data_IF_697597892333
#
_entry.id   IF_697597892333
#
_cell.length_a   1.000
_cell.length_b   1.000
_cell.length_c   1.000
_cell.angle_alpha   90.00
_cell.angle_beta   90.00
_cell.angle_gamma   90.00
#
_symmetry.space_group_name_H-M   'P 1'
#
loop_
_entity.id
_entity.type
_entity.pdbx_description
1 polymer ?
#
# COMPACT_ATOMS: atom_id res chain seq x y z
N UNK A 1 26.21 -19.07 49.13
CA UNK A 1 26.22 -19.26 50.49
C UNK A 1 24.49 -19.98 51.20
N UNK A 2 25.23 -21.04 52.09
CA UNK A 2 23.71 -21.48 52.72
C UNK A 2 22.37 -21.15 52.81
N UNK A 3 21.35 -22.15 52.70
CA UNK A 3 19.93 -22.27 53.04
C UNK A 3 20.02 -22.11 54.61
N UNK A 4 18.79 -22.47 55.49
CA UNK A 4 17.76 -22.86 54.89
C UNK A 4 16.56 -21.99 56.18
N UNK A 5 15.16 -22.41 55.93
CA UNK A 5 14.16 -22.65 56.89
C UNK A 5 13.37 -23.92 56.87
N UNK A 6 13.31 -24.65 58.05
CA UNK A 6 12.08 -26.51 57.38
C UNK A 6 10.89 -25.78 58.66
N UNK A 7 9.74 -26.66 58.33
CA UNK A 7 9.10 -27.12 59.15
C UNK A 7 8.38 -27.93 58.61
N UNK A 8 8.33 -29.22 59.20
CA UNK A 8 7.84 -30.49 58.93
C UNK A 8 7.14 -30.50 60.16
N UNK A 9 5.42 -31.06 59.63
CA UNK A 9 4.75 -31.92 60.95
C UNK A 9 4.00 -33.75 60.37
N UNK A 10 4.37 -34.18 61.53
CA UNK A 10 4.87 -35.65 61.21
C UNK A 10 3.15 -36.17 61.48
N UNK A 11 2.74 -37.54 61.24
CA UNK A 11 2.38 -38.19 61.20
C UNK A 11 1.83 -38.65 59.82
N UNK A 12 1.51 -40.34 59.61
CA UNK A 12 1.72 -41.90 60.17
C UNK A 12 2.21 -42.74 59.48
N UNK A 13 2.28 -43.79 59.86
CA UNK A 13 3.15 -45.25 59.62
C UNK A 13 2.19 -45.94 58.50
N UNK A 14 2.84 -46.28 57.53
CA UNK A 14 3.01 -47.86 57.24
C UNK A 14 3.69 -48.10 55.41
N UNK A 15 4.24 -49.12 55.66
CA UNK A 15 4.87 -49.97 54.45
C UNK A 15 5.56 -49.15 52.91
N UNK A 16 6.94 -49.94 53.44
CA UNK A 16 7.98 -50.22 52.45
C UNK A 16 7.24 -50.57 50.88
N UNK A 17 7.21 -49.30 50.32
CA UNK A 17 7.36 -49.25 48.63
C UNK A 17 8.67 -48.87 48.37
N UNK A 18 9.66 -49.82 47.61
CA UNK A 18 10.68 -49.18 47.31
C UNK A 18 10.77 -48.03 46.22
N UNK A 19 10.87 -47.07 46.04
CA UNK A 19 10.92 -45.45 45.44
C UNK A 19 11.69 -46.09 44.14
N UNK A 20 10.91 -46.70 43.52
CA UNK A 20 11.81 -46.73 41.70
C UNK A 20 12.23 -45.07 41.58
N UNK A 21 13.28 -44.94 41.37
CA UNK A 21 13.74 -44.00 41.32
C UNK A 21 13.43 -44.00 39.49
N UNK A 22 12.06 -43.46 39.11
CA UNK A 22 11.44 -43.30 37.56
C UNK A 22 12.37 -41.98 37.58
N UNK A 23 13.31 -41.76 37.38
CA UNK A 23 14.21 -40.71 36.57
C UNK A 23 12.99 -40.20 35.58
N UNK A 24 12.35 -39.01 35.76
CA UNK A 24 11.81 -38.49 34.61
C UNK A 24 13.40 -38.20 32.96
N UNK A 25 13.28 -38.98 32.46
CA UNK A 25 13.70 -38.73 31.51
C UNK A 25 13.82 -37.51 30.52
N UNK A 26 14.32 -36.34 31.08
CA UNK A 26 13.94 -35.55 30.25
C UNK A 26 14.17 -36.08 28.52
N UNK A 27 12.75 -36.00 28.39
CA UNK A 27 13.02 -36.50 26.65
C UNK A 27 13.51 -35.43 26.26
N UNK A 28 14.78 -35.36 25.49
CA UNK A 28 15.28 -34.42 24.64
C UNK A 28 14.49 -34.81 23.41
N UNK A 29 14.30 -34.11 22.24
CA UNK A 29 14.26 -33.83 21.06
C UNK A 29 15.40 -33.36 20.53
N UNK A 30 16.21 -34.21 19.49
CA UNK A 30 17.20 -33.13 18.20
C UNK A 30 16.35 -32.35 17.64
N UNK A 31 17.07 -31.37 17.20
CA UNK A 31 16.63 -29.81 16.63
C UNK A 31 15.83 -30.53 15.21
N UNK A 32 15.32 -29.23 14.47
CA UNK A 32 14.61 -29.68 13.40
C UNK A 32 15.63 -29.48 12.58
N UNK A 33 16.28 -28.07 12.08
CA UNK A 33 17.19 -27.44 11.29
C UNK A 33 18.51 -26.95 11.96
N UNK A 34 19.57 -26.49 11.38
CA UNK A 34 21.18 -25.85 12.30
C UNK A 34 20.29 -25.31 13.33
N UNK A 35 21.29 -24.76 14.38
CA UNK A 35 20.86 -24.24 15.00
C UNK A 35 21.57 -22.88 14.83
N UNK A 36 21.28 -21.83 15.42
CA UNK A 36 22.03 -20.27 15.55
C UNK A 36 23.91 -20.33 15.92
N UNK A 37 24.67 -20.11 15.32
CA UNK A 37 25.93 -20.00 15.89
C UNK A 37 26.76 -21.24 16.04
N UNK A 38 26.19 -22.24 15.22
CA UNK A 38 26.57 -23.20 15.15
C UNK A 38 27.79 -23.49 14.64
N UNK A 39 27.91 -22.79 13.28
CA UNK A 39 29.23 -22.56 12.46
C UNK A 39 30.56 -22.07 12.96
N UNK A 40 30.12 -21.26 14.23
CA UNK A 40 31.39 -20.58 15.29
C UNK A 40 32.41 -21.67 15.78
N UNK A 41 33.75 -21.70 15.62
CA UNK A 41 34.76 -22.39 15.87
C UNK A 41 35.10 -21.77 17.43
N UNK A 42 34.17 -22.50 18.21
CA UNK A 42 34.63 -21.85 20.17
C UNK A 42 36.25 -22.65 20.50
N UNK A 43 36.75 -23.27 19.59
CA UNK A 43 38.34 -23.59 20.00
C UNK A 43 39.00 -22.51 20.23
N UNK A 44 39.04 -21.40 19.07
CA UNK A 44 40.07 -20.71 19.22
C UNK A 44 39.14 -18.98 19.79
N UNK A 45 38.44 -19.11 20.28
CA UNK A 45 37.62 -17.99 20.39
C UNK A 45 37.96 -16.55 20.91
N UNK A 46 39.27 -16.36 21.61
CA UNK A 46 40.04 -15.38 21.56
C UNK A 46 40.46 -15.05 20.35
N UNK A 47 41.05 -15.33 18.90
CA UNK A 47 41.27 -15.19 18.05
C UNK A 47 40.26 -14.55 16.69
N UNK A 48 39.08 -14.67 17.30
CA UNK A 48 37.59 -14.53 16.67
C UNK A 48 37.58 -13.06 16.30
N UNK A 49 37.23 -12.52 15.95
CA UNK A 49 36.79 -11.22 15.24
C UNK A 49 35.59 -10.69 15.63
N UNK A 50 35.77 -9.91 16.77
CA UNK A 50 34.68 -9.47 17.46
C UNK A 50 33.82 -8.31 17.02
N UNK A 51 32.73 -7.92 17.06
CA UNK A 51 31.80 -7.20 16.14
C UNK A 51 32.52 -5.69 16.78
N UNK A 52 32.82 -5.56 18.27
CA UNK A 52 33.44 -4.60 17.95
C UNK A 52 32.63 -2.47 18.20
N UNK A 53 31.03 -2.97 18.03
CA UNK A 53 30.30 -1.83 17.76
C UNK A 53 29.05 -2.23 17.74
N UNK A 54 27.93 -1.83 18.26
CA UNK A 54 26.51 -2.09 18.04
C UNK A 54 26.38 -2.63 16.80
N UNK A 55 26.08 -1.38 15.99
CA UNK A 55 25.43 -1.23 14.71
C UNK A 55 26.34 -2.25 13.79
N UNK A 56 27.25 -2.77 13.97
CA UNK A 56 27.84 -4.33 13.33
C UNK A 56 27.10 -5.39 13.48
N UNK A 57 27.18 -5.32 14.68
CA UNK A 57 25.97 -6.22 15.22
C UNK A 57 24.50 -6.49 15.32
N UNK A 58 23.74 -5.67 14.66
CA UNK A 58 22.67 -5.03 14.80
C UNK A 58 22.26 -5.33 13.10
N UNK A 59 23.21 -4.83 12.01
CA UNK A 59 23.01 -5.50 10.76
C UNK A 59 22.95 -6.95 10.53
N UNK A 60 24.00 -7.66 11.36
CA UNK A 60 24.06 -8.76 11.22
C UNK A 60 22.54 -9.31 11.68
N UNK A 61 22.17 -9.26 12.93
CA UNK A 61 21.00 -9.36 13.57
C UNK A 61 19.54 -9.32 12.75
N UNK A 62 19.65 -7.81 11.76
CA UNK A 62 18.42 -7.84 10.63
C UNK A 62 18.75 -8.90 9.75
N UNK A 63 19.81 -9.13 9.29
CA UNK A 63 19.99 -9.98 8.10
C UNK A 63 19.47 -11.84 8.21
N UNK A 64 19.94 -11.78 9.57
CA UNK A 64 18.80 -13.05 10.26
C UNK A 64 17.62 -13.16 10.70
N UNK A 65 17.27 -12.11 10.86
CA UNK A 65 15.76 -11.78 11.43
C UNK A 65 14.89 -11.99 10.14
N UNK A 66 14.92 -11.66 9.31
CA UNK A 66 14.75 -11.44 7.46
C UNK A 66 14.75 -13.08 6.87
N UNK A 67 15.59 -14.22 7.31
CA UNK A 67 16.17 -15.24 6.81
C UNK A 67 14.77 -16.46 7.51
N UNK A 68 14.51 -17.23 6.32
CA UNK A 68 13.57 -18.22 6.73
C UNK A 68 14.25 -19.09 8.27
N UNK A 69 13.13 -19.10 8.90
CA UNK A 69 13.43 -20.49 10.14
C UNK A 69 12.44 -21.28 10.66
N UNK A 70 13.15 -22.31 10.98
CA UNK A 70 12.05 -23.88 10.87
C UNK A 70 11.18 -23.40 12.16
N UNK A 71 11.28 -22.31 13.35
CA UNK A 71 10.92 -22.37 14.23
C UNK A 71 9.85 -21.34 14.07
N UNK A 72 9.13 -20.96 15.28
CA UNK A 72 7.81 -19.97 15.02
C UNK A 72 8.54 -18.55 14.89
N UNK A 73 7.85 -18.05 13.85
CA UNK A 73 8.86 -16.64 13.78
C UNK A 73 7.45 -15.77 14.02
N UNK A 74 8.05 -14.21 14.47
CA UNK A 74 6.59 -13.10 14.28
C UNK A 74 6.69 -12.74 12.82
N UNK A 75 7.05 -13.37 11.40
CA UNK A 75 6.70 -13.24 10.18
C UNK A 75 5.51 -14.08 10.09
N UNK A 76 5.60 -15.04 10.57
CA UNK A 76 4.79 -16.23 10.37
C UNK A 76 3.54 -15.57 10.89
N UNK A 77 3.28 -14.95 12.23
CA UNK A 77 2.16 -14.79 12.84
C UNK A 77 1.32 -13.63 12.13
N UNK A 78 2.42 -12.34 12.11
CA UNK A 78 2.11 -11.30 11.61
C UNK A 78 2.56 -10.42 10.23
N UNK A 79 3.41 -11.25 9.63
CA UNK A 79 3.78 -11.01 8.61
C UNK A 79 2.57 -10.99 7.34
N UNK A 80 2.35 -10.32 6.35
CA UNK A 80 1.63 -10.79 5.50
C UNK A 80 2.01 -11.78 4.76
N UNK A 81 0.82 -12.76 3.75
CA UNK A 81 1.04 -13.80 2.97
C UNK A 81 0.91 -14.05 2.35
N UNK A 82 2.30 -13.83 1.16
CA UNK A 82 2.29 -13.79 -0.40
C UNK A 82 2.29 -14.99 -0.74
N UNK A 83 1.61 -15.06 -2.09
CA UNK A 83 1.11 -17.01 -2.59
C UNK A 83 2.98 -17.10 -3.06
N UNK A 84 3.33 -18.17 -3.22
CA UNK A 84 4.29 -18.99 -3.50
C UNK A 84 4.59 -18.44 -5.04
N UNK A 85 3.15 -18.24 -5.94
CA UNK A 85 3.43 -17.63 -7.52
C UNK A 85 3.57 -16.58 -7.84
N UNK A 86 4.67 -16.08 -8.35
CA UNK A 86 5.59 -14.93 -8.64
C UNK A 86 4.00 -14.11 -9.68
N UNK A 87 4.62 -13.00 -9.06
CA UNK A 87 3.15 -11.85 -9.82
C UNK A 87 4.01 -11.87 -10.61
N UNK A 88 2.86 -11.74 -12.21
CA UNK A 88 3.22 -11.59 -13.38
C UNK A 88 3.13 -9.91 -13.49
N UNK A 89 4.19 -10.03 -14.95
CA UNK A 89 4.03 -8.69 -15.49
C UNK A 89 3.04 -8.07 -16.52
N UNK A 90 2.40 -7.47 -16.43
CA UNK A 90 1.52 -7.44 -17.58
C UNK A 90 2.04 -5.65 -18.55
N UNK A 91 3.09 -5.48 -18.07
CA UNK A 91 3.34 -4.04 -18.85
C UNK A 91 4.10 -4.22 -19.81
N UNK A 92 4.49 -2.81 -20.28
CA UNK A 92 5.36 -2.81 -21.88
C UNK A 92 7.05 -3.16 -21.60
N UNK A 93 7.52 -3.60 -22.29
CA UNK A 93 8.88 -4.39 -22.23
C UNK A 93 9.79 -3.37 -21.45
N UNK A 94 10.83 -3.52 -21.15
CA UNK A 94 12.07 -2.74 -21.28
C UNK A 94 12.76 -2.45 -21.83
N UNK A 95 13.42 -1.11 -21.95
CA UNK A 95 14.30 -0.35 -22.61
C UNK A 95 15.15 -1.29 -23.09
N UNK A 96 16.10 -0.85 -24.29
CA UNK A 96 17.72 -1.54 -24.26
C UNK A 96 18.72 -0.85 -24.54
N UNK A 97 19.35 -1.13 -23.78
CA UNK A 97 20.00 0.27 -23.12
C UNK A 97 21.94 -0.44 -22.95
N UNK A 98 22.75 -0.15 -23.68
CA UNK A 98 24.07 -0.34 -23.54
C UNK A 98 24.48 0.04 -22.02
N UNK A 99 25.04 -0.48 -21.42
CA UNK A 99 25.34 -0.35 -20.27
C UNK A 99 27.21 -0.23 -20.17
N UNK A 100 27.56 -0.39 -21.38
CA UNK A 100 29.27 0.27 -21.22
C UNK A 100 29.50 1.53 -21.18
N UNK A 101 28.55 2.07 -22.45
CA UNK A 101 28.46 3.65 -23.09
C UNK A 101 27.74 4.06 -22.02
N UNK A 102 26.87 3.66 -21.03
CA UNK A 102 26.26 5.06 -19.98
C UNK A 102 27.13 4.45 -18.50
N UNK A 103 27.93 3.48 -18.48
CA UNK A 103 28.93 3.50 -17.29
C UNK A 103 29.63 4.93 -17.84
N UNK A 104 30.38 4.79 -18.96
CA UNK A 104 31.87 5.48 -19.59
C UNK A 104 31.52 6.93 -19.12
N UNK A 105 30.21 7.54 -19.96
CA UNK A 105 29.37 8.73 -19.91
C UNK A 105 29.50 9.04 -18.29
N UNK A 106 28.73 8.31 -17.12
CA UNK A 106 28.36 8.65 -15.88
C UNK A 106 29.92 8.69 -15.00
N UNK A 107 30.64 8.03 -15.64
CA UNK A 107 32.31 8.23 -15.20
C UNK A 107 33.01 9.05 -15.43
N UNK A 108 32.92 10.49 -16.55
CA UNK A 108 33.61 10.96 -17.42
C UNK A 108 33.20 12.09 -16.47
N UNK A 109 31.05 12.36 -16.21
CA UNK A 109 30.57 13.44 -15.66
C UNK A 109 31.30 13.47 -14.20
N UNK A 110 31.38 12.33 -13.61
CA UNK A 110 32.06 12.40 -11.55
C UNK A 110 33.58 12.64 -12.43
N UNK A 111 33.88 12.28 -13.01
CA UNK A 111 35.63 12.56 -13.16
C UNK A 111 35.73 14.38 -13.23
N UNK A 112 35.15 15.30 -14.14
CA UNK A 112 35.41 16.21 -14.72
C UNK A 112 34.10 17.27 -13.06
N UNK A 113 32.89 16.59 -12.82
CA UNK A 113 32.57 17.39 -11.35
C UNK A 113 33.94 17.64 -10.00
N UNK A 114 34.40 16.36 -10.15
CA UNK A 114 35.52 16.11 -8.63
C UNK A 114 36.87 16.78 -8.67
N UNK A 115 37.10 17.13 -10.27
CA UNK A 115 38.07 18.06 -10.72
C UNK A 115 38.15 19.44 -10.64
N UNK A 116 36.84 20.01 -10.36
CA UNK A 116 36.37 21.05 -9.87
C UNK A 116 36.51 21.57 -8.27
N UNK A 117 37.22 22.46 -8.15
CA UNK A 117 37.43 22.91 -6.64
C UNK A 117 36.69 23.33 -6.30
N UNK A 118 35.91 24.47 -6.98
CA UNK A 118 35.05 25.18 -6.34
C UNK A 118 33.58 24.08 -5.85
N UNK A 119 33.47 22.84 -6.13
CA UNK A 119 32.33 22.22 -6.40
C UNK A 119 33.06 20.92 -4.74
N UNK A 120 33.98 21.14 -4.55
CA UNK A 120 35.37 20.52 -3.77
C UNK A 120 34.54 21.28 -2.22
N UNK A 121 35.38 22.84 -2.20
CA UNK A 121 35.13 23.53 -1.07
C UNK A 121 33.54 23.99 -0.96
N UNK A 122 32.90 23.30 -1.49
CA UNK A 122 31.25 23.63 -1.57
C UNK A 122 30.95 22.69 -0.61
N UNK A 123 31.27 21.51 -0.92
CA UNK A 123 30.95 20.68 -0.35
C UNK A 123 31.50 20.26 1.37
N UNK A 124 33.12 20.70 1.15
CA UNK A 124 33.19 20.45 2.43
C UNK A 124 32.78 21.37 3.58
N UNK A 125 32.69 22.93 2.94
CA UNK A 125 31.71 23.65 4.03
C UNK A 125 30.62 23.94 3.77
N UNK A 126 29.57 22.42 3.50
CA UNK A 126 28.54 22.65 3.53
C UNK A 126 27.56 22.89 2.62
N UNK A 127 28.01 24.11 1.74
CA UNK A 127 26.88 24.71 1.22
C UNK A 127 27.10 24.71 -0.29
N UNK A 128 26.95 23.31 -0.54
CA UNK A 128 26.99 22.76 -1.67
C UNK A 128 25.25 22.21 -1.98
N UNK A 129 24.95 22.88 -3.07
CA UNK A 129 23.08 22.26 -3.37
C UNK A 129 23.11 21.49 -4.62
N UNK A 130 22.06 20.64 -4.58
CA UNK A 130 21.65 19.89 -6.60
C UNK A 130 20.30 20.42 -6.61
N UNK A 131 19.95 20.75 -7.96
CA UNK A 131 18.99 21.47 -8.57
C UNK A 131 17.88 20.24 -8.53
N UNK A 132 16.97 20.61 -7.89
CA UNK A 132 15.48 19.40 -7.82
C UNK A 132 15.15 19.17 -8.99
N UNK A 133 14.84 20.29 -9.91
CA UNK A 133 13.90 19.69 -10.69
C UNK A 133 14.89 18.64 -12.23
N UNK A 134 16.05 18.92 -11.83
CA UNK A 134 16.59 18.56 -12.90
C UNK A 134 17.03 16.69 -12.38
N UNK A 135 17.06 16.41 -11.03
CA UNK A 135 17.26 15.45 -10.36
C UNK A 135 15.71 14.55 -10.67
N UNK A 136 14.70 15.49 -9.90
CA UNK A 136 13.22 14.79 -10.47
C UNK A 136 13.20 13.81 -12.22
N UNK A 137 13.73 15.14 -13.10
CA UNK A 137 13.48 14.85 -14.46
C UNK A 137 14.49 13.54 -14.91
N UNK A 138 15.53 13.40 -14.39
CA UNK A 138 16.35 12.19 -14.53
C UNK A 138 15.81 11.13 -13.43
N UNK A 139 15.42 11.25 -12.64
CA UNK A 139 14.56 9.97 -11.57
C UNK A 139 13.68 9.69 -12.42
N UNK A 140 12.73 10.38 -13.16
CA UNK A 140 11.89 9.95 -13.73
C UNK A 140 11.57 9.16 -14.93
N UNK A 141 13.09 9.15 -15.61
CA UNK A 141 13.51 8.53 -17.19
C UNK A 141 14.08 7.27 -16.59
N UNK A 142 15.35 7.05 -15.12
CA UNK A 142 15.43 6.15 -15.04
C UNK A 142 14.94 4.91 -13.60
N UNK A 143 14.54 5.71 -12.81
CA UNK A 143 14.72 4.82 -11.52
C UNK A 143 12.90 5.00 -10.93
N UNK A 144 12.48 6.16 -11.10
CA UNK A 144 11.38 6.47 -11.30
C UNK A 144 9.78 5.57 -11.06
N UNK A 145 10.36 4.65 -12.76
CA UNK A 145 9.23 3.75 -12.90
C UNK A 145 9.07 2.79 -11.82
N UNK A 146 10.42 2.37 -11.41
CA UNK A 146 10.44 0.86 -10.26
C UNK A 146 9.48 1.44 -9.03
N UNK A 147 10.23 3.13 -8.51
CA UNK A 147 9.56 3.54 -7.61
C UNK A 147 7.84 4.11 -7.53
N UNK A 148 7.19 4.32 -8.50
CA UNK A 148 5.48 4.73 -8.51
C UNK A 148 5.52 2.90 -8.72
N UNK A 149 5.89 1.92 -9.56
CA UNK A 149 5.25 0.31 -9.17
C UNK A 149 5.35 0.20 -7.60
N UNK A 150 6.47 -0.17 -7.30
CA UNK A 150 6.73 0.01 -5.58
C UNK A 150 5.73 0.65 -4.70
N UNK A 151 5.42 1.75 -4.70
CA UNK A 151 4.32 2.58 -4.64
C UNK A 151 3.06 2.13 -4.44
N UNK A 152 2.52 1.80 -5.96
CA UNK A 152 1.62 1.05 -6.47
C UNK A 152 1.11 0.36 -5.59
N UNK A 153 2.06 -0.51 -5.49
CA UNK A 153 1.73 -1.94 -4.73
C UNK A 153 1.41 -1.85 -3.24
N UNK A 154 2.47 -0.99 -2.50
CA UNK A 154 2.13 -0.39 -1.09
C UNK A 154 0.74 -0.12 -0.68
N UNK A 155 -0.01 0.82 -1.83
CA UNK A 155 -0.74 1.35 -2.02
C UNK A 155 -1.98 0.37 -2.30
N UNK A 156 -1.95 -0.91 -2.42
CA UNK A 156 -2.47 -1.95 -3.04
C UNK A 156 -3.43 -1.82 -4.25
N UNK A 157 -3.02 -1.00 -5.35
CA UNK A 157 -3.63 -0.93 -6.45
C UNK A 157 -3.52 -2.24 -7.26
N UNK A 158 -2.47 -2.60 -7.24
CA UNK A 158 -2.22 -3.83 -8.59
C UNK A 158 -3.00 -5.16 -8.04
N UNK A 159 -3.60 -5.10 -6.54
CA UNK A 159 -4.35 -6.35 -5.80
C UNK A 159 -5.36 -6.19 -6.15
N UNK A 160 -6.23 -4.57 -6.63
CA UNK A 160 -7.26 -4.57 -6.36
C UNK A 160 -8.24 -4.17 -8.32
N UNK A 161 -6.99 -3.61 -8.84
CA UNK A 161 -6.87 -3.72 -10.53
C UNK A 161 -7.09 -4.85 -11.26
N UNK A 162 -5.89 -5.23 -10.42
CA UNK A 162 -5.58 -6.60 -11.04
C UNK A 162 -5.49 -8.00 -10.97
N UNK A 163 -6.00 -8.19 -9.57
CA UNK A 163 -5.89 -9.27 -8.95
C UNK A 163 -4.08 -9.69 -8.62
N UNK A 164 -3.47 -9.04 -8.27
CA UNK A 164 -2.10 -9.08 -8.40
C UNK A 164 -1.09 -9.05 -9.37
N UNK A 165 -1.63 -8.82 -10.38
CA UNK A 165 -0.56 -8.58 -11.55
C UNK A 165 0.06 -7.27 -11.67
N UNK A 166 1.39 -7.38 -11.80
CA UNK A 166 2.03 -6.00 -11.91
C UNK A 166 2.46 -5.23 -13.42
N UNK A 167 2.60 -4.07 -13.40
CA UNK A 167 3.38 -3.55 -14.35
C UNK A 167 4.09 -2.11 -14.19
N UNK A 168 5.25 -2.31 -14.80
CA UNK A 168 6.20 -0.88 -14.40
C UNK A 168 5.77 0.43 -15.31
N UNK A 169 5.35 1.31 -14.35
CA UNK A 169 4.98 2.54 -15.80
C UNK A 169 6.11 3.37 -16.29
N UNK A 170 6.28 2.46 -17.66
CA UNK A 170 7.07 3.28 -18.49
C UNK A 170 7.05 4.63 -18.79
N UNK A 171 5.66 4.90 -19.52
CA UNK A 171 5.25 6.25 -20.07
C UNK A 171 5.17 7.44 -18.51
N UNK A 172 5.83 8.53 -18.94
CA UNK A 172 5.58 9.36 -17.04
C UNK A 172 4.08 9.93 -18.02
N UNK A 173 3.16 10.32 -17.12
CA UNK A 173 1.85 10.57 -17.36
C UNK A 173 1.91 11.79 -16.21
N UNK A 174 1.84 12.73 -16.61
CA UNK A 174 1.26 14.32 -16.23
C UNK A 174 0.12 14.73 -16.01
N UNK A 175 -0.42 14.71 -14.93
CA UNK A 175 -2.10 14.75 -14.70
C UNK A 175 -2.22 16.20 -13.99
N UNK A 176 -2.68 17.46 -14.03
CA UNK A 176 -2.87 18.58 -12.88
C UNK A 176 -4.09 19.21 -13.34
N UNK A 177 -4.95 19.32 -12.25
CA UNK A 177 -6.35 19.57 -12.33
C UNK A 177 -5.87 21.42 -12.23
N UNK A 178 -6.75 22.34 -12.92
CA UNK A 178 -6.55 23.90 -12.99
C UNK A 178 -7.72 24.18 -11.97
N UNK A 179 -6.90 25.19 -11.13
CA UNK A 179 -7.96 25.21 -9.46
C UNK A 179 -7.44 27.17 -9.76
N UNK A 180 -8.92 27.26 -10.18
CA UNK A 180 -9.07 28.91 -11.05
C UNK A 180 -8.24 29.13 -12.14
N UNK A 181 -7.36 30.17 -12.76
CA UNK A 181 -7.08 30.95 -13.66
C UNK A 181 -5.48 30.56 -13.75
N UNK A 182 -5.06 30.39 -12.77
CA UNK A 182 -3.54 30.40 -12.49
C UNK A 182 -2.48 29.01 -12.14
N UNK A 183 -3.47 28.57 -11.07
CA UNK A 183 -2.96 27.34 -9.82
C UNK A 183 -3.17 26.34 -10.52
N UNK A 184 -2.21 25.73 -10.55
CA UNK A 184 -2.26 23.83 -11.21
C UNK A 184 -1.85 22.91 -9.79
N UNK A 185 -3.27 22.09 -9.63
CA UNK A 185 -2.83 20.99 -8.75
C UNK A 185 -2.06 19.63 -9.54
N UNK A 186 -0.99 19.79 -9.02
CA UNK A 186 -0.42 18.26 -9.98
C UNK A 186 -0.80 16.92 -9.29
N UNK A 187 -1.25 15.69 -9.81
CA UNK A 187 -1.74 14.71 -9.56
C UNK A 187 -0.25 13.79 -9.78
N UNK A 188 0.00 13.11 -8.74
CA UNK A 188 1.01 12.28 -8.50
C UNK A 188 0.80 11.14 -8.17
N UNK A 189 1.02 10.77 -6.98
CA UNK A 189 1.43 8.81 -6.68
C UNK A 189 0.66 9.02 -5.07
N UNK A 190 -0.41 9.68 -4.95
CA UNK A 190 -0.89 9.31 -3.86
C UNK A 190 -1.23 10.87 -3.01
N UNK A 191 -0.68 11.80 -3.63
CA UNK A 191 -1.04 13.10 -3.02
C UNK A 191 -2.39 13.38 -2.82
N UNK A 192 -2.54 14.19 -1.48
CA UNK A 192 -4.67 14.43 -1.45
C UNK A 192 -4.76 15.36 -2.31
N UNK A 193 -5.54 15.67 -3.34
CA UNK A 193 -6.55 16.65 -3.67
C UNK A 193 -8.02 16.48 -3.56
N UNK A 194 -8.33 17.47 -3.51
CA UNK A 194 -9.51 17.52 -2.83
C UNK A 194 -10.90 17.53 -4.10
N UNK A 195 -12.10 17.53 -3.44
CA UNK A 195 -13.17 17.44 -4.90
C UNK A 195 -13.49 18.53 -5.21
N UNK A 196 -13.51 19.95 -4.81
CA UNK A 196 -13.55 20.79 -5.40
C UNK A 196 -12.24 20.99 -6.00
N UNK A 197 -11.09 20.90 -6.01
CA UNK A 197 -10.10 21.13 -7.13
C UNK A 197 -10.16 20.11 -8.75
N UNK A 198 -10.47 19.01 -7.66
CA UNK A 198 -11.22 18.13 -8.93
C UNK A 198 -12.61 17.62 -9.84
N UNK A 199 -12.99 18.91 -9.77
CA UNK A 199 -14.56 19.68 -10.09
C UNK A 199 -14.88 19.70 -11.28
N UNK A 200 -13.52 20.01 -12.32
CA UNK A 200 -13.01 19.98 -13.71
C UNK A 200 -12.67 18.59 -13.97
N UNK A 201 -12.19 18.32 -15.97
CA UNK A 201 -11.45 17.93 -16.37
C UNK A 201 -10.21 18.28 -16.22
N UNK A 202 -9.37 17.28 -15.70
CA UNK A 202 -7.33 17.66 -15.72
C UNK A 202 -6.98 17.84 -16.87
N UNK A 203 -5.56 19.04 -17.07
CA UNK A 203 -5.31 18.28 -18.28
C UNK A 203 -4.22 17.30 -18.10
N UNK A 204 -4.08 16.51 -19.19
CA UNK A 204 -3.26 15.48 -19.50
C UNK A 204 -2.04 15.35 -20.26
N UNK A 205 -1.16 14.98 -19.74
CA UNK A 205 0.00 14.97 -20.75
C UNK A 205 1.03 13.78 -20.88
N UNK A 206 1.16 13.21 -21.91
CA UNK A 206 2.25 12.20 -21.42
C UNK A 206 3.04 12.08 -22.74
N UNK A 207 4.50 11.27 -22.75
CA UNK A 207 5.20 11.08 -23.45
C UNK A 207 4.61 10.01 -24.93
N UNK A 208 4.29 10.15 -26.37
CA UNK A 208 4.02 9.37 -26.82
C UNK A 208 4.80 9.76 -28.29
N UNK A 209 4.51 8.35 -29.20
CA UNK A 209 5.06 8.51 -30.60
C UNK A 209 3.89 8.73 -31.72
N UNK A 210 3.76 9.42 -32.40
CA UNK A 210 3.50 9.92 -33.92
C UNK A 210 2.35 8.37 -34.68
N UNK A 211 1.29 8.68 -34.39
CA UNK A 211 0.35 7.00 -35.04
C UNK A 211 0.17 6.68 -33.88
N UNK A 212 0.20 6.66 -32.66
CA UNK A 212 0.01 5.87 -31.42
C UNK A 212 -0.91 6.05 -31.00
N UNK A 213 -1.82 5.08 -30.62
CA UNK A 213 -3.58 4.96 -29.87
C UNK A 213 -3.00 4.35 -28.42
N UNK A 214 -4.06 5.76 -27.50
CA UNK A 214 -4.03 5.51 -26.10
C UNK A 214 -5.27 5.25 -25.44
N UNK A 215 -5.53 5.03 -24.24
CA UNK A 215 -6.93 4.99 -23.71
C UNK A 215 -6.13 5.22 -22.30
N UNK A 216 -7.46 6.04 -21.55
CA UNK A 216 -7.28 7.14 -20.36
C UNK A 216 -8.63 6.53 -19.87
N UNK A 217 -8.04 5.97 -18.29
CA UNK A 217 -9.04 5.75 -17.57
C UNK A 217 -8.69 6.21 -16.43
N UNK A 218 -9.68 7.11 -15.52
CA UNK A 218 -10.25 6.96 -14.31
C UNK A 218 -11.07 6.67 -13.56
N UNK A 219 -10.66 5.79 -12.19
CA UNK A 219 -11.63 4.93 -11.82
C UNK A 219 -11.48 5.15 -10.02
N UNK A 220 -12.73 5.21 -9.53
CA UNK A 220 -12.34 4.97 -7.60
C UNK A 220 -12.34 3.96 -7.13
N UNK A 221 -11.48 3.64 -6.36
CA UNK A 221 -11.08 2.26 -5.65
C UNK A 221 -12.14 1.88 -5.01
N UNK A 222 -12.36 3.00 -3.57
CA UNK A 222 -12.73 2.77 -2.36
C UNK A 222 -14.22 3.81 -2.53
N UNK A 223 -14.53 4.11 -3.86
CA UNK A 223 -15.77 4.93 -3.91
C UNK A 223 -16.61 3.97 -3.95
N UNK A 224 -17.32 3.16 -3.90
CA UNK A 224 -18.31 2.59 -4.18
C UNK A 224 -19.53 2.31 -3.57
N UNK A 225 -20.80 2.40 -3.32
CA UNK A 225 -21.80 2.78 -1.97
C UNK A 225 -22.10 1.11 -1.55
N UNK A 226 -22.59 -0.04 -2.49
CA UNK A 226 -23.04 -1.24 -2.39
C UNK A 226 -22.43 -1.97 -2.35
N UNK A 227 -21.63 -2.91 -3.22
CA UNK A 227 -20.54 -3.69 -3.42
C UNK A 227 -18.89 -3.03 -3.35
N UNK A 228 -18.63 -3.77 -2.11
CA UNK A 228 -17.06 -3.49 -1.78
C UNK A 228 -15.94 -3.99 -3.11
N UNK A 229 -15.90 -5.07 -3.88
CA UNK A 229 -15.66 -5.64 -5.08
C UNK A 229 -15.40 -4.51 -6.41
N UNK A 230 -16.31 -3.36 -6.20
CA UNK A 230 -16.76 -3.36 -7.27
C UNK A 230 -16.16 -1.77 -7.45
N UNK A 231 -15.42 -0.72 -8.68
CA UNK A 231 -15.10 0.41 -8.55
C UNK A 231 -16.48 1.39 -9.62
N UNK A 232 -15.80 2.76 -9.45
CA UNK A 232 -16.90 3.75 -10.16
C UNK A 232 -15.77 4.32 -11.03
N UNK A 233 -16.49 4.35 -12.38
CA UNK A 233 -15.53 4.99 -13.43
C UNK A 233 -15.90 6.52 -13.27
N UNK A 234 -15.24 7.09 -13.35
CA UNK A 234 -15.31 8.45 -13.74
C UNK A 234 -14.76 9.22 -14.51
N UNK A 235 -13.91 8.25 -15.63
CA UNK A 235 -14.00 8.87 -17.08
C UNK A 235 -13.02 8.35 -18.02
N UNK A 236 -13.67 7.99 -18.87
CA UNK A 236 -12.84 7.00 -20.07
C UNK A 236 -12.70 7.73 -21.57
N UNK A 237 -11.05 7.86 -21.76
CA UNK A 237 -11.26 8.20 -23.25
C UNK A 237 -10.62 7.13 -23.67
N UNK A 238 -11.22 6.94 -25.07
CA UNK A 238 -10.62 5.83 -25.75
C UNK A 238 -9.80 6.33 -27.22
N UNK A 239 -8.68 5.57 -28.06
CA UNK A 239 -8.46 5.25 -29.23
C UNK A 239 -7.94 7.01 -29.43
N UNK A 240 -7.46 7.88 -28.49
CA UNK A 240 -6.62 8.77 -28.27
C UNK A 240 -5.33 8.79 -29.15
N UNK A 241 -5.30 9.89 -30.11
CA UNK A 241 -4.41 9.35 -31.31
C UNK A 241 -3.17 10.36 -30.77
N UNK A 242 -1.65 9.56 -30.50
CA UNK A 242 -0.58 10.38 -29.59
C UNK A 242 -1.42 10.72 -28.62
N UNK A 243 -0.56 12.05 -28.58
CA UNK A 243 -1.03 12.67 -27.12
C UNK A 243 -2.54 13.66 -27.44
N UNK A 244 -2.41 13.45 -28.01
CA UNK A 244 -4.25 14.62 -28.77
C UNK A 244 -5.05 13.95 -27.31
N UNK A 245 -5.19 14.11 -26.05
CA UNK A 245 -6.51 13.93 -25.10
C UNK A 245 -7.87 14.52 -26.09
N UNK A 246 -8.03 15.48 -26.32
CA UNK A 246 -9.07 16.01 -26.65
C UNK A 246 -9.80 15.18 -28.23
N UNK A 247 -9.03 14.95 -28.87
CA UNK A 247 -9.62 14.28 -29.94
C UNK A 247 -9.93 12.52 -29.62
N UNK A 248 -9.33 11.99 -28.49
CA UNK A 248 -10.07 10.90 -27.75
C UNK A 248 -11.82 10.40 -27.92
N UNK A 249 -11.91 9.55 -27.96
CA UNK A 249 -13.41 9.56 -28.08
C UNK A 249 -13.85 9.17 -26.80
N UNK A 250 -14.72 10.26 -26.32
CA UNK A 250 -15.29 9.76 -24.70
C UNK A 250 -16.16 9.20 -24.98
N UNK A 251 -15.73 7.34 -24.04
CA UNK A 251 -16.54 6.62 -23.90
C UNK A 251 -17.74 6.95 -22.84
N UNK A 252 -17.28 7.74 -21.63
CA UNK A 252 -17.67 7.84 -20.02
C UNK A 252 -17.22 9.16 -20.11
N UNK A 253 -18.13 10.32 -19.84
CA UNK A 253 -17.98 11.77 -19.34
C UNK A 253 -17.32 11.56 -18.29
N UNK A 254 -16.64 12.84 -17.86
CA UNK A 254 -15.73 12.91 -16.81
C UNK A 254 -16.80 13.64 -15.68
N UNK A 255 -17.09 12.74 -14.66
CA UNK A 255 -17.94 12.40 -13.10
C UNK A 255 -16.83 13.04 -11.74
N UNK A 256 -16.84 13.96 -11.13
CA UNK A 256 -16.17 14.45 -10.21
C UNK A 256 -15.82 13.34 -8.75
N UNK A 257 -15.09 13.69 -8.25
CA UNK A 257 -14.85 12.56 -7.09
C UNK A 257 -16.21 13.08 -6.10
N UNK A 258 -16.83 11.55 -5.49
CA UNK A 258 -18.04 12.06 -4.39
C UNK A 258 -17.72 11.00 -3.22
N UNK A 259 -16.30 11.35 -2.63
CA UNK A 259 -16.22 10.51 -1.49
C UNK A 259 -17.10 10.89 -0.25
N UNK A 260 -18.04 9.74 0.27
CA UNK A 260 -18.80 10.38 0.95
C UNK A 260 -18.53 10.86 2.40
N UNK A 261 -19.03 11.56 3.33
CA UNK A 261 -18.97 11.70 4.61
C UNK A 261 -18.83 10.67 5.67
N UNK A 262 -17.51 10.18 5.83
CA UNK A 262 -17.23 9.67 7.41
C UNK A 262 -17.35 8.69 6.83
N UNK A 263 -16.79 8.29 5.25
CA UNK A 263 -16.04 7.08 4.63
C UNK A 263 -14.45 6.77 4.70
N UNK A 264 -14.10 8.00 5.12
CA UNK A 264 -12.43 8.08 5.09
C UNK A 264 -11.83 8.49 3.89
N UNK A 265 -10.63 8.19 3.62
CA UNK A 265 -9.83 8.75 2.44
C UNK A 265 -9.85 7.72 1.52
N UNK A 266 -9.97 8.26 0.13
CA UNK A 266 -10.46 7.16 -1.07
C UNK A 266 -9.13 7.95 -1.74
N UNK A 267 -8.70 6.58 -3.12
CA UNK A 267 -7.72 6.49 -3.88
C UNK A 267 -8.89 6.32 -5.57
N UNK A 268 -8.37 7.29 -5.96
CA UNK A 268 -8.58 7.65 -7.15
C UNK A 268 -7.14 7.16 -8.51
N UNK A 269 -7.93 6.72 -9.23
CA UNK A 269 -6.89 6.20 -10.09
C UNK A 269 -6.79 6.33 -11.63
N UNK A 270 -5.93 7.24 -12.52
CA UNK A 270 -5.78 7.21 -14.28
C UNK A 270 -4.71 6.40 -14.31
N UNK A 271 -4.79 5.16 -14.96
CA UNK A 271 -4.25 4.62 -15.79
C UNK A 271 -4.37 4.78 -17.15
N UNK A 272 -3.17 4.58 -17.22
CA UNK A 272 -3.02 5.29 -19.53
C UNK A 272 -2.30 3.35 -20.20
N UNK A 273 -3.63 3.35 -20.96
CA UNK A 273 -3.17 2.05 -21.51
C UNK A 273 -2.54 2.69 -22.87
N UNK A 274 -1.44 2.26 -23.63
CA UNK A 274 -0.63 1.58 -25.08
C UNK A 274 -1.65 0.70 -25.83
N UNK A 275 -1.97 1.45 -27.32
CA UNK A 275 -2.98 0.73 -28.03
C UNK A 275 -2.56 0.17 -29.04
N UNK A 276 -2.48 -1.07 -29.70
CA UNK A 276 -1.51 -1.47 -30.97
C UNK A 276 -2.11 -1.42 -31.79
N UNK A 277 -3.98 -1.37 -31.96
CA UNK A 277 -4.60 -1.21 -32.90
C UNK A 277 -5.86 -0.70 -32.43
N UNK A 278 -6.87 -0.14 -33.45
CA UNK A 278 -8.37 0.51 -32.83
C UNK A 278 -8.97 -0.46 -32.39
N UNK A 279 -9.39 0.10 -31.28
CA UNK A 279 -10.55 -0.82 -30.99
C UNK A 279 -11.73 -0.40 -30.44
N UNK A 280 -12.87 -1.04 -30.96
CA UNK A 280 -14.50 -0.66 -30.40
C UNK A 280 -14.86 -0.84 -29.65
N UNK A 281 -14.94 0.20 -28.81
CA UNK A 281 -15.41 0.36 -27.12
C UNK A 281 -17.19 0.73 -27.22
N UNK A 282 -17.90 -0.08 -28.21
CA UNK A 282 -19.39 -0.04 -28.20
C UNK A 282 -20.16 -0.54 -26.88
N UNK A 283 -19.67 -1.49 -26.51
CA UNK A 283 -20.00 -2.42 -25.68
C UNK A 283 -19.84 -1.34 -23.85
N UNK A 284 -18.95 -0.96 -23.53
CA UNK A 284 -18.41 0.11 -22.74
C UNK A 284 -18.83 1.43 -22.56
N UNK A 285 -19.34 1.78 -23.62
CA UNK A 285 -19.89 3.47 -24.00
C UNK A 285 -21.38 3.77 -23.26
N UNK A 286 -21.00 4.54 -22.31
CA UNK A 286 -22.20 5.57 -21.64
C UNK A 286 -22.88 6.46 -22.00
N UNK A 287 -24.07 6.90 -21.53
CA UNK A 287 -24.48 8.00 -22.25
C UNK A 287 -23.64 9.23 -21.30
N UNK A 288 -24.03 9.72 -22.53
CA UNK A 288 -23.45 11.71 -22.72
C UNK A 288 -24.64 12.38 -21.93
N UNK A 289 -24.69 12.87 -20.52
CA UNK A 289 -24.17 13.26 -19.11
C UNK A 289 -24.84 11.52 -18.87
N UNK A 290 -23.65 10.53 -18.00
CA UNK A 290 -24.19 9.30 -17.08
C UNK A 290 -23.69 9.68 -15.54
N UNK A 291 -25.23 10.15 -15.19
CA UNK A 291 -24.97 10.32 -13.42
C UNK A 291 -25.95 9.31 -12.89
N UNK A 292 -26.59 8.02 -13.46
CA UNK A 292 -26.53 6.52 -12.83
C UNK A 292 -25.67 5.92 -12.65
N UNK A 293 -25.17 5.56 -11.50
CA UNK A 293 -24.43 4.93 -10.34
C UNK A 293 -24.25 3.14 -10.87
N UNK A 294 -25.18 2.67 -11.12
CA UNK A 294 -25.30 1.18 -11.36
C UNK A 294 -24.42 1.43 -12.82
N UNK A 295 -24.78 2.05 -13.91
CA UNK A 295 -24.19 2.37 -14.94
C UNK A 295 -22.30 2.58 -15.00
N UNK A 296 -22.04 3.41 -13.76
CA UNK A 296 -20.84 4.10 -13.80
C UNK A 296 -20.00 2.69 -12.74
N UNK A 297 -20.80 1.51 -12.33
CA UNK A 297 -20.14 0.66 -11.96
C UNK A 297 -19.28 0.05 -12.71
N UNK A 298 -17.55 -0.54 -12.29
CA UNK A 298 -17.06 -0.58 -12.92
C UNK A 298 -15.96 -1.90 -12.67
N UNK A 299 -15.12 -2.53 -13.41
CA UNK A 299 -14.16 -3.66 -13.19
C UNK A 299 -12.92 -3.64 -13.66
N UNK A 300 -11.75 -3.00 -13.31
CA UNK A 300 -10.75 -2.84 -14.61
C UNK A 300 -10.16 -3.82 -14.77
N UNK A 301 -10.42 -5.03 -14.21
CA UNK A 301 -9.73 -6.54 -14.46
C UNK A 301 -10.54 -6.92 -15.37
N UNK A 302 -12.00 -6.93 -15.38
CA UNK A 302 -12.94 -7.73 -16.59
C UNK A 302 -12.51 -6.48 -17.71
N UNK A 303 -12.28 -5.36 -17.71
CA UNK A 303 -11.95 -4.42 -18.97
C UNK A 303 -10.70 -4.46 -19.25
N UNK A 304 -10.14 -5.00 -18.52
CA UNK A 304 -8.45 -5.31 -19.67
C UNK A 304 -8.67 -6.57 -19.88
N UNK A 305 -8.78 -7.69 -19.17
CA UNK A 305 -9.06 -8.81 -19.78
C UNK A 305 -9.72 -9.35 -21.14
N UNK A 306 -10.93 -8.66 -21.18
CA UNK A 306 -11.50 -8.22 -22.67
C UNK A 306 -10.44 -7.75 -23.86
N UNK A 307 -9.45 -6.82 -23.65
CA UNK A 307 -8.92 -6.23 -24.55
C UNK A 307 -7.62 -6.22 -24.26
N UNK A 308 -6.66 -7.47 -23.60
CA UNK A 308 -5.50 -7.42 -23.07
C UNK A 308 -4.42 -7.77 -24.35
N UNK A 309 -5.04 -8.33 -25.56
CA UNK A 309 -4.74 -8.76 -26.97
C UNK A 309 -4.18 -7.05 -27.90
N UNK A 310 -5.14 -6.59 -27.46
CA UNK A 310 -4.61 -4.97 -28.28
C UNK A 310 -4.78 -3.96 -27.03
N UNK A 311 -4.26 -3.98 -26.06
CA UNK A 311 -4.14 -2.92 -25.51
C UNK A 311 -3.17 -3.12 -23.92
N UNK A 312 -2.41 -2.43 -23.65
CA UNK A 312 -1.07 -2.82 -22.72
C UNK A 312 -0.96 -1.65 -22.03
N UNK A 313 -0.85 -2.07 -20.34
CA UNK A 313 -0.84 -1.13 -19.56
C UNK A 313 0.85 -0.44 -19.28
N UNK A 314 0.55 1.09 -19.57
CA UNK A 314 2.21 1.80 -19.83
C UNK A 314 2.09 2.92 -18.91
N UNK A 315 1.58 3.55 -18.14
CA UNK A 315 1.35 4.05 -17.44
C UNK A 315 0.38 4.26 -15.97
N UNK A 316 0.89 4.49 -14.83
CA UNK A 316 -0.49 4.83 -13.35
C UNK A 316 -0.10 6.25 -12.90
N UNK A 317 -1.20 6.97 -12.75
CA UNK A 317 -0.96 8.22 -11.45
C UNK A 317 -2.57 8.12 -10.82
N UNK A 318 -2.29 8.45 -9.45
CA UNK A 318 -3.39 8.21 -8.27
C UNK A 318 -2.76 9.15 -7.44
N UNK A 319 -4.10 9.48 -7.05
CA UNK A 319 -4.05 10.42 -5.66
C UNK A 319 -5.55 10.00 -5.03
N UNK A 320 -5.23 10.98 -3.57
CA UNK A 320 -5.79 10.61 -2.52
C UNK A 320 -7.35 11.51 -2.31
N UNK A 321 -8.39 11.60 -2.26
CA UNK A 321 -9.56 12.23 -1.67
C UNK A 321 -10.34 12.45 -0.89
N UNK A 322 -10.89 12.93 -0.29
CA UNK A 322 -11.52 13.14 1.13
C UNK A 322 -12.44 14.36 1.01
N UNK A 323 -13.73 13.68 1.32
CA UNK A 323 -14.56 14.68 1.44
C UNK A 323 -15.07 16.00 1.82
N UNK A 324 -15.39 16.74 0.96
CA UNK A 324 -15.46 18.11 1.33
C UNK A 324 -16.88 18.88 1.14
N UNK A 325 -17.44 19.96 0.98
CA UNK A 325 -18.74 20.75 0.81
C UNK A 325 -19.13 20.49 -0.53
N UNK A 326 -18.30 20.44 -1.81
CA UNK A 326 -18.65 20.24 -2.79
C UNK A 326 -19.24 18.71 -3.08
N UNK A 327 -19.28 18.00 -2.45
CA UNK A 327 -19.57 16.45 -2.81
C UNK A 327 -20.98 16.40 -2.26
N UNK A 328 -21.98 17.51 -1.24
CA UNK A 328 -22.90 17.77 -0.94
C UNK A 328 -23.67 17.89 -2.19
N UNK A 329 -23.02 19.08 -3.11
CA UNK A 329 -23.71 19.24 -4.14
C UNK A 329 -23.58 18.30 -5.83
N UNK A 330 -22.83 17.66 -5.79
CA UNK A 330 -22.70 16.19 -6.36
C UNK A 330 -24.13 15.21 -6.12
N UNK A 331 -24.16 14.73 -5.12
CA UNK A 331 -25.08 14.00 -4.68
C UNK A 331 -26.59 14.48 -4.84
N UNK A 332 -26.45 15.85 -4.73
CA UNK A 332 -28.17 16.51 -4.69
C UNK A 332 -28.48 16.72 -6.47
N UNK A 333 -27.29 17.67 -6.79
CA UNK A 333 -27.67 18.09 -7.76
C UNK A 333 -27.42 17.24 -9.20
N UNK A 334 -26.59 16.77 -9.34
CA UNK A 334 -25.80 15.64 -10.58
C UNK A 334 -26.44 14.49 -10.44
N UNK A 335 -26.22 13.67 -9.08
CA UNK A 335 -26.69 12.66 -8.71
C UNK A 335 -28.15 12.34 -7.91
N UNK A 336 -28.77 13.27 -8.34
CA UNK A 336 -30.39 13.16 -7.62
C UNK A 336 -30.75 12.46 -6.39
N UNK A 337 -29.61 12.22 -5.76
CA UNK A 337 -29.85 11.18 -4.33
C UNK A 337 -29.64 11.93 -3.09
N UNK A 338 -29.87 11.74 -1.92
CA UNK A 338 -29.60 11.46 -0.72
C UNK A 338 -27.87 11.35 -0.29
N UNK A 339 -27.47 12.54 0.07
CA UNK A 339 -25.79 12.13 0.79
C UNK A 339 -25.90 10.98 1.90
N UNK A 340 -25.22 10.53 1.78
CA UNK A 340 -24.94 9.04 2.59
C UNK A 340 -23.63 9.30 3.59
N UNK A 341 -23.98 9.15 4.58
CA UNK A 341 -23.00 9.50 5.76
C UNK A 341 -22.57 8.76 6.77
N UNK A 342 -21.27 8.46 7.00
CA UNK A 342 -20.78 6.97 7.41
C UNK A 342 -20.15 7.74 9.33
N UNK A 343 -20.28 6.67 9.92
CA UNK A 343 -19.63 6.76 11.17
C UNK A 343 -18.49 5.73 11.22
N UNK A 344 -17.40 5.73 11.88
CA UNK A 344 -16.88 4.75 12.43
C UNK A 344 -16.86 4.21 13.99
N UNK A 345 -17.89 3.20 14.31
CA UNK A 345 -18.38 2.87 15.09
C UNK A 345 -16.98 1.81 15.38
N UNK A 346 -16.79 2.09 16.48
CA UNK A 346 -15.83 0.78 17.42
C UNK A 346 -16.48 -0.85 17.99
N UNK A 347 -15.54 -1.53 17.52
CA UNK A 347 -16.55 -2.86 18.77
C UNK A 347 -16.81 -2.79 19.93
N UNK A 348 -17.84 -3.09 20.94
CA UNK A 348 -18.60 -2.56 21.57
C UNK A 348 -17.26 -3.53 22.93
N UNK A 349 -16.89 -2.67 23.94
CA UNK A 349 -16.15 -3.18 24.95
C UNK A 349 -16.59 -4.56 25.27
N UNK A 350 -15.31 -5.36 25.70
CA UNK A 350 -15.55 -6.37 26.04
C UNK A 350 -15.55 -6.65 27.70
N UNK A 351 -17.12 -7.23 28.41
CA UNK A 351 -17.12 -7.51 29.79
C UNK A 351 -17.30 -8.89 29.74
N UNK A 352 -16.61 -9.89 30.68
CA UNK A 352 -16.85 -11.18 30.96
C UNK A 352 -18.09 -11.62 31.88
N UNK A 353 -18.51 -12.84 31.18
CA UNK A 353 -20.37 -13.16 32.10
C UNK A 353 -20.51 -12.35 33.67
N UNK A 354 -21.27 -11.57 33.93
CA UNK A 354 -21.36 -11.36 35.05
C UNK A 354 -21.56 -12.57 35.43
N UNK A 355 -21.06 -12.35 37.29
CA UNK A 355 -20.67 -13.09 38.40
C UNK A 355 -22.10 -12.59 39.41
N UNK A 356 -23.17 -13.57 39.85
CA UNK A 356 -23.88 -12.98 41.16
C UNK A 356 -23.11 -12.57 42.62
N UNK A 357 -21.71 -13.40 42.55
CA UNK A 357 -21.12 -12.64 43.65
C UNK A 357 -19.64 -12.78 42.92
N UNK A 358 -19.26 -11.26 42.62
CA UNK A 358 -18.42 -10.94 42.19
C UNK A 358 -17.21 -10.44 43.53
N UNK A 359 -16.59 -11.82 43.87
CA UNK A 359 -15.76 -11.20 44.85
C UNK A 359 -14.46 -11.11 44.86
N UNK A 360 -13.84 -10.12 45.46
CA UNK A 360 -12.98 -8.93 45.46
C UNK A 360 -13.13 -7.90 44.31
N UNK A 361 -14.25 -7.85 43.40
CA UNK A 361 -14.32 -6.69 42.90
C UNK A 361 -14.75 -5.50 43.19
N UNK A 362 -14.43 -4.24 42.59
CA UNK A 362 -14.79 -2.57 43.01
C UNK A 362 -16.38 -2.85 42.84
N UNK A 363 -17.25 -1.99 43.63
CA UNK A 363 -18.78 -1.38 43.56
C UNK A 363 -19.22 -1.27 42.08
N UNK A 364 -18.21 -0.76 41.35
CA UNK A 364 -18.29 -0.07 39.73
C UNK A 364 -18.26 -1.29 38.93
N UNK A 365 -17.89 -2.85 39.56
CA UNK A 365 -17.84 -3.70 39.07
C UNK A 365 -19.95 -3.76 37.83
N UNK A 366 -21.00 -3.38 39.42
CA UNK A 366 -22.39 -3.61 39.02
C UNK A 366 -22.67 -2.56 37.66
N UNK A 367 -21.65 -1.41 37.36
CA UNK A 367 -22.10 -0.10 36.56
C UNK A 367 -21.63 -0.70 34.87
N UNK A 368 -20.92 -1.75 34.70
CA UNK A 368 -20.43 -2.44 33.77
C UNK A 368 -21.29 -3.16 32.72
N UNK A 369 -22.62 -3.53 33.88
CA UNK A 369 -24.00 -4.23 33.28
C UNK A 369 -25.04 -3.69 33.34
N UNK A 370 -24.50 -1.97 33.67
CA UNK A 370 -25.98 -1.21 33.76
C UNK A 370 -26.39 -0.64 32.67
N UNK A 371 -27.16 -0.72 32.18
CA UNK A 371 -27.95 0.11 30.58
C UNK A 371 -27.92 1.52 30.84
N UNK A 372 -29.23 1.73 31.82
CA UNK A 372 -29.36 3.28 32.10
C UNK A 372 -28.50 3.74 33.05
N UNK A 373 -28.32 5.19 33.13
CA UNK A 373 -27.53 5.95 34.56
C UNK A 373 -28.86 6.41 35.52
N UNK A 374 -29.94 6.27 35.18
CA UNK A 374 -31.60 6.77 35.37
C UNK A 374 -31.95 5.51 36.52
N UNK A 375 -32.03 6.07 37.56
CA UNK A 375 -33.05 5.36 39.00
C UNK A 375 -33.79 4.52 38.51
N UNK A 376 -34.21 3.24 38.90
CA UNK A 376 -35.55 2.50 38.33
C UNK A 376 -36.29 2.00 39.36
N UNK A 377 -37.11 2.05 39.89
CA UNK A 377 -38.44 1.53 40.65
C UNK A 377 -39.08 0.75 40.09
N UNK A 378 -39.13 0.00 39.59
CA UNK A 378 -40.09 -1.11 39.38
C UNK A 378 -41.33 -1.38 39.30
N UNK A 379 -42.02 -2.24 40.38
CA UNK A 379 -43.58 -1.65 40.57
C UNK A 379 -44.00 -1.23 41.50
N UNK A 380 -42.97 0.20 42.15
CA UNK A 380 -43.24 0.82 43.05
C UNK A 380 -44.29 2.24 42.88
#
# INVERSE_FOLDING_TARGET
MAAPWWRASLCGCRRWRTFSTSAVLCRRTPPLGPMPNQDIDVSNLDRLEKYRSFDRYRRQAEKEAQAPHWWRTYREHFGEKTDPEEKIDIGLPPPKVSRTQQLLERKQVIRELRANVEEERAARLRTARVPLDAVRAEWERTSGPYHKQRLAEYYGLYRDLFHGATFVPRVALHVAYAVGEDELMPVYYGNEVTPTEAAQVPEVTYEAEEGSLWTLLLTSLDGHLLEPDAEYLHWLLTNIPGNRVAEGQETCPYLPPFPARGSGIHRLVFLLFKQDQLIDFSEDMRPSPCYQLAQRTFRTFDFYKKHQEAMTPASLSFFQCRWDDSVTHIFHQLLDMREPVFEFVRPPPYHPKQKRFPHRQPLRYLDRYRDSHEPTYGIY
#
